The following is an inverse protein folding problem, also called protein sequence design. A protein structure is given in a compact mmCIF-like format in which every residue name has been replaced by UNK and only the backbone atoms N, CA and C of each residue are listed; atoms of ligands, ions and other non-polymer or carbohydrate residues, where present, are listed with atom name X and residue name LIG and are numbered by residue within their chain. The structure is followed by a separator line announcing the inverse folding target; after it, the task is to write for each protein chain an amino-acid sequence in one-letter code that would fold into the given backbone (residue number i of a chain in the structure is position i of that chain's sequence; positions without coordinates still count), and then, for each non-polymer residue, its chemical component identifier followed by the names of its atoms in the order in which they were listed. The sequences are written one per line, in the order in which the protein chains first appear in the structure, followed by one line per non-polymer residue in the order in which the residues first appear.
data_IF_806643604408
#
_entry.id   IF_806643604408
#
_cell.length_a   1.000
_cell.length_b   1.000
_cell.length_c   1.000
_cell.angle_alpha   90.00
_cell.angle_beta   90.00
_cell.angle_gamma   90.00
#
_symmetry.space_group_name_H-M   'P 1'
#
loop_
_entity.id
_entity.type
_entity.pdbx_description
1 polymer ?
#
# COMPACT_ATOMS: atom_id res chain seq x y z
N UNK A 1 6.82 -10.74 16.47
CA UNK A 1 6.13 -11.47 16.76
C UNK A 1 4.78 -12.20 15.52
N UNK A 2 5.31 -13.50 15.43
CA UNK A 2 4.03 -13.36 14.11
C UNK A 2 3.01 -14.18 14.87
N UNK A 3 1.63 -12.84 14.61
CA UNK A 3 0.35 -13.39 14.71
C UNK A 3 -0.09 -14.58 14.29
N UNK A 4 -0.77 -16.04 14.84
CA UNK A 4 -1.71 -16.79 14.29
C UNK A 4 -2.37 -16.32 13.31
N UNK A 5 -2.54 -17.41 12.05
CA UNK A 5 -3.20 -16.88 11.14
C UNK A 5 -4.71 -16.29 11.58
N UNK A 6 -5.26 -17.15 12.38
CA UNK A 6 -6.14 -16.92 12.82
C UNK A 6 -6.54 -15.59 14.07
N UNK A 7 -5.40 -15.06 14.10
CA UNK A 7 -5.43 -13.63 14.74
C UNK A 7 -5.31 -12.03 14.07
N UNK A 8 -4.92 -12.74 12.73
CA UNK A 8 -4.75 -12.01 11.69
C UNK A 8 -6.10 -11.67 10.94
N UNK A 9 -7.02 -12.61 10.70
CA UNK A 9 -7.81 -12.80 10.43
C UNK A 9 -8.92 -12.55 10.80
N UNK A 10 -9.04 -12.14 11.84
CA UNK A 10 -9.98 -12.08 13.40
C UNK A 10 -9.21 -9.99 12.84
N UNK A 11 -8.39 -9.94 12.91
CA UNK A 11 -7.71 -8.39 13.10
C UNK A 11 -8.52 -7.90 11.77
N UNK A 12 -8.52 -8.73 10.57
CA UNK A 12 -8.75 -7.94 9.25
C UNK A 12 -10.48 -7.91 9.06
N UNK A 13 -10.93 -8.64 9.61
CA UNK A 13 -12.43 -8.64 9.87
C UNK A 13 -12.87 -7.47 10.33
N UNK A 14 -12.58 -7.20 11.51
CA UNK A 14 -12.84 -5.93 12.14
C UNK A 14 -12.16 -4.82 11.13
N UNK A 15 -11.42 -4.72 10.82
CA UNK A 15 -10.81 -3.55 9.58
C UNK A 15 -11.95 -3.34 8.56
N UNK A 16 -12.58 -4.51 8.27
CA UNK A 16 -13.68 -4.27 7.35
C UNK A 16 -14.79 -4.12 7.62
N UNK A 17 -15.67 -4.50 8.71
CA UNK A 17 -16.89 -3.83 9.41
C UNK A 17 -16.25 -2.27 9.60
N UNK A 18 -15.23 -1.87 10.01
CA UNK A 18 -14.74 -0.56 10.13
C UNK A 18 -14.80 0.54 8.94
N UNK A 19 -14.46 -0.37 7.91
CA UNK A 19 -14.19 0.20 6.21
C UNK A 19 -15.76 0.10 6.10
N UNK A 20 -16.44 -0.80 5.93
CA UNK A 20 -17.89 -0.69 5.69
C UNK A 20 -18.98 0.30 6.19
N UNK A 21 -18.58 0.41 7.66
CA UNK A 21 -19.35 1.32 8.59
C UNK A 21 -18.63 3.06 8.03
N UNK A 22 -18.27 3.35 7.38
CA UNK A 22 -17.68 4.73 7.04
C UNK A 22 -18.88 5.55 5.97
N UNK A 23 -19.62 4.94 5.34
CA UNK A 23 -20.56 5.44 4.78
C UNK A 23 -21.92 5.85 5.34
N UNK A 24 -21.90 5.25 6.47
CA UNK A 24 -22.76 5.63 7.26
C UNK A 24 -23.34 7.00 8.27
N UNK A 25 -21.57 7.37 8.17
CA UNK A 25 -20.85 8.49 8.96
C UNK A 25 -20.36 9.73 8.30
N UNK A 26 -20.45 9.42 6.62
CA UNK A 26 -19.80 10.54 5.89
C UNK A 26 -20.42 10.68 4.78
N UNK A 27 -20.66 11.47 4.16
CA UNK A 27 -21.25 12.01 2.62
C UNK A 27 -20.39 11.50 1.72
N UNK A 28 -20.36 10.20 1.35
CA UNK A 28 -19.44 9.61 0.20
C UNK A 28 -20.06 9.90 -1.17
N UNK A 29 -19.64 10.13 -2.41
CA UNK A 29 -20.36 11.19 -3.31
C UNK A 29 -20.59 9.89 -4.12
N UNK A 30 -19.12 9.09 -4.58
CA UNK A 30 -19.65 7.71 -4.94
C UNK A 30 -19.70 6.30 -4.48
N UNK A 31 -20.83 6.53 -3.74
CA UNK A 31 -20.66 5.07 -2.69
C UNK A 31 -20.73 3.65 -3.47
N UNK A 32 -21.15 3.44 -4.09
CA UNK A 32 -20.81 2.48 -5.25
C UNK A 32 -19.77 1.88 -5.68
N UNK A 33 -18.73 3.30 -5.78
CA UNK A 33 -17.21 2.74 -6.34
C UNK A 33 -16.62 2.79 -4.93
N UNK A 34 -17.29 2.88 -4.04
CA UNK A 34 -16.64 2.69 -2.48
C UNK A 34 -17.07 1.55 -2.41
N UNK A 35 -18.34 1.18 -2.42
CA UNK A 35 -18.20 -0.64 -1.46
C UNK A 35 -17.25 -1.82 -2.85
N UNK A 36 -17.66 -1.12 -4.31
CA UNK A 36 -16.72 -2.28 -4.80
C UNK A 36 -15.59 -2.09 -5.05
N UNK A 37 -14.43 -1.07 -4.61
CA UNK A 37 -13.40 -0.66 -3.93
C UNK A 37 -12.96 -1.69 -2.77
N UNK A 38 -14.02 -1.58 -1.57
CA UNK A 38 -13.75 -2.22 -0.66
C UNK A 38 -14.20 -3.93 -0.77
N UNK A 39 -14.39 -4.31 -1.30
CA UNK A 39 -14.61 -5.36 -2.07
C UNK A 39 -13.81 -6.51 -2.52
N UNK A 40 -12.90 -5.50 -3.17
CA UNK A 40 -12.00 -5.80 -3.87
C UNK A 40 -10.36 -6.07 -3.00
N UNK A 41 -10.65 -5.09 -2.30
CA UNK A 41 -9.84 -4.93 -1.01
C UNK A 41 -9.79 -6.47 -0.12
N UNK A 42 -10.83 -6.31 0.36
CA UNK A 42 -11.41 -8.10 0.94
C UNK A 42 -10.99 -9.22 0.57
N UNK A 43 -10.99 -9.37 -0.90
CA UNK A 43 -11.42 -10.55 -1.51
C UNK A 43 -9.23 -10.52 -2.11
N UNK A 44 -8.20 -9.29 -2.23
CA UNK A 44 -7.26 -9.03 -2.23
C UNK A 44 -6.35 -9.55 -0.93
N UNK A 45 -7.07 -9.20 -0.02
CA UNK A 45 -6.64 -9.71 1.13
C UNK A 45 -6.50 -10.82 1.88
N UNK A 46 -7.85 -11.67 1.59
CA UNK A 46 -8.07 -12.98 1.94
C UNK A 46 -6.87 -13.85 1.32
N UNK A 47 -6.88 -13.58 -0.29
CA UNK A 47 -6.31 -14.53 -1.08
C UNK A 47 -4.56 -13.62 -0.86
N UNK A 48 -4.02 -13.23 -0.28
CA UNK A 48 -2.79 -12.73 0.32
C UNK A 48 -2.47 -13.84 1.47
N UNK A 49 -3.57 -13.68 2.57
CA UNK A 49 -3.27 -14.66 3.15
C UNK A 49 -3.11 -16.30 2.94
N UNK A 50 -4.65 -16.83 2.20
CA UNK A 50 -4.50 -17.92 1.62
C UNK A 50 -2.93 -18.58 1.26
N UNK A 51 -2.20 -17.45 0.13
CA UNK A 51 -1.53 -17.79 -0.58
C UNK A 51 0.00 -17.63 0.08
N UNK A 52 0.05 -17.39 1.01
CA UNK A 52 1.29 -16.90 2.28
C UNK A 52 2.93 -17.63 1.82
N UNK A 53 2.85 -19.00 1.77
CA UNK A 53 3.63 -19.97 1.82
C UNK A 53 4.16 -19.84 -0.03
N UNK A 54 2.77 -20.07 -0.73
CA UNK A 54 3.55 -19.72 -2.52
C UNK A 54 4.54 -18.70 -2.73
N UNK A 55 3.96 -17.36 -2.10
CA UNK A 55 4.11 -15.92 -2.25
C UNK A 55 5.83 -16.07 -1.76
N UNK A 56 6.35 -16.59 -0.38
CA UNK A 56 7.32 -16.55 0.57
C UNK A 56 8.56 -17.05 -0.45
N UNK A 57 8.19 -18.74 -1.23
CA UNK A 57 8.79 -19.24 -2.13
C UNK A 57 9.31 -18.49 -3.11
N UNK A 58 8.58 -17.94 -3.99
CA UNK A 58 8.31 -17.00 -4.95
C UNK A 58 9.41 -15.84 -4.76
N UNK A 59 9.09 -15.18 -3.59
CA UNK A 59 9.66 -14.19 -2.61
C UNK A 59 11.24 -14.10 -2.46
N UNK A 60 11.49 -15.48 -2.30
CA UNK A 60 13.00 -15.78 -2.32
C UNK A 60 13.82 -15.62 -3.51
N UNK A 61 13.44 -16.46 -4.47
CA UNK A 61 13.96 -16.34 -5.92
C UNK A 61 13.66 -14.98 -6.38
N UNK A 62 13.20 -14.05 -5.89
CA UNK A 62 12.95 -12.84 -7.00
C UNK A 62 14.13 -11.79 -6.10
N UNK A 63 13.96 -11.88 -5.34
CA UNK A 63 14.49 -11.17 -3.65
C UNK A 63 16.29 -11.62 -4.19
N UNK A 64 16.57 -12.92 -3.94
CA UNK A 64 17.84 -13.06 -4.25
C UNK A 64 18.78 -12.48 -5.23
N UNK A 65 17.91 -12.49 -6.31
CA UNK A 65 18.33 -11.55 -8.06
C UNK A 65 18.26 -10.24 -7.65
N UNK A 66 17.47 -9.12 -6.96
CA UNK A 66 17.01 -8.00 -6.59
C UNK A 66 18.22 -7.59 -5.98
N UNK A 67 18.44 -8.42 -5.02
CA UNK A 67 19.85 -8.05 -3.77
C UNK A 67 21.18 -7.77 -4.39
N UNK A 68 20.81 -8.31 -5.37
CA UNK A 68 22.61 -8.41 -6.24
C UNK A 68 22.38 -6.60 -6.91
N UNK A 69 21.56 -6.26 -7.15
CA UNK A 69 21.17 -4.99 -7.81
C UNK A 69 22.15 -3.72 -7.13
N UNK A 70 22.34 -4.26 -5.42
CA UNK A 70 22.86 -3.09 -4.74
C UNK A 70 21.56 -2.32 -4.32
N UNK A 71 21.87 -1.96 -3.03
CA UNK A 71 21.18 -0.88 -2.48
C UNK A 71 20.07 0.32 -2.90
N UNK A 72 21.16 1.53 -3.71
CA UNK A 72 20.57 2.88 -4.49
C UNK A 72 19.30 2.33 -5.00
N UNK A 73 19.66 1.36 -6.10
CA UNK A 73 18.38 0.79 -7.46
C UNK A 73 17.11 0.08 -6.56
N UNK A 74 17.35 -0.53 -5.83
CA UNK A 74 16.45 -1.20 -5.22
C UNK A 74 15.62 -0.40 -4.05
N UNK A 75 16.42 0.80 -3.53
CA UNK A 75 15.49 1.50 -2.42
C UNK A 75 14.52 2.96 -3.48
N UNK A 76 15.56 3.09 -4.67
CA UNK A 76 14.78 4.20 -5.68
C UNK A 76 13.23 3.68 -6.64
N UNK A 77 13.62 1.93 -6.77
CA UNK A 77 12.36 1.41 -7.52
C UNK A 77 11.30 1.19 -6.33
N UNK A 78 11.40 1.03 -5.19
CA UNK A 78 10.54 0.90 -4.29
C UNK A 78 9.64 2.42 -3.73
N UNK A 79 10.88 3.13 -3.42
CA UNK A 79 10.38 4.24 -3.45
C UNK A 79 9.69 5.00 -4.53
N UNK A 80 10.19 5.17 -5.50
CA UNK A 80 9.28 5.17 -6.71
C UNK A 80 8.06 4.92 -6.63
N UNK A 81 7.70 3.26 -6.63
CA UNK A 81 6.89 2.43 -6.44
C UNK A 81 5.96 3.06 -5.13
N UNK A 82 5.93 3.38 -3.90
CA UNK A 82 5.52 3.87 -2.59
C UNK A 82 4.89 5.19 -3.41
N UNK A 83 5.98 6.32 -3.84
CA UNK A 83 5.24 7.42 -4.66
C UNK A 83 4.03 6.84 -5.69
N UNK A 84 4.13 6.32 -6.67
CA UNK A 84 3.04 6.31 -7.61
C UNK A 84 1.59 5.74 -6.69
N UNK A 85 1.77 4.76 -6.01
CA UNK A 85 0.66 3.91 -4.72
C UNK A 85 0.06 5.24 -4.14
N UNK A 86 0.59 6.00 -3.43
CA UNK A 86 0.32 7.19 -2.26
C UNK A 86 -0.01 8.21 -3.33
N UNK A 87 -0.16 8.75 -4.67
CA UNK A 87 -0.43 9.37 -5.52
C UNK A 87 -1.68 8.73 -6.02
N UNK A 88 -1.80 7.67 -6.59
CA UNK A 88 -2.99 7.30 -7.06
C UNK A 88 -4.17 7.13 -5.55
N UNK A 89 -3.82 6.81 -4.70
CA UNK A 89 -4.68 6.32 -3.62
C UNK A 89 -5.07 7.84 -3.37
N UNK A 90 -4.16 9.04 -3.12
CA UNK A 90 -4.86 10.11 -2.82
C UNK A 90 -5.88 10.43 -3.89
N UNK A 91 -5.69 10.54 -5.10
CA UNK A 91 -6.39 11.00 -6.35
C UNK A 91 -7.88 9.94 -6.38
N UNK A 92 -7.64 8.91 -5.81
CA UNK A 92 -8.68 8.06 -5.83
C UNK A 92 -9.51 8.11 -4.49
N UNK A 93 -9.01 8.14 -3.79
CA UNK A 93 -9.59 8.98 -2.36
C UNK A 93 -10.84 10.25 -2.39
N UNK A 94 -9.75 11.24 -3.14
CA UNK A 94 -10.75 12.31 -3.40
C UNK A 94 -11.72 12.41 -4.94
N UNK A 95 -11.30 11.78 -5.53
CA UNK A 95 -12.61 10.97 -6.77
C UNK A 95 -13.91 10.40 -5.90
N UNK A 96 -13.45 9.40 -5.29
CA UNK A 96 -14.82 8.97 -4.45
C UNK A 96 -15.24 9.59 -3.74
N UNK A 97 -14.85 10.31 -3.00
CA UNK A 97 -15.13 10.91 -1.95
C UNK A 97 -15.89 12.45 -2.02
N UNK A 98 -15.02 13.07 -2.66
CA UNK A 98 -15.37 14.48 -2.91
C UNK A 98 -16.18 14.49 -4.55
N UNK A 99 -15.97 13.74 -5.31
CA UNK A 99 -16.14 13.81 -6.94
C UNK A 99 -14.94 14.48 -7.60
N UNK A 100 -13.73 14.98 -7.16
CA UNK A 100 -12.93 15.57 -7.76
C UNK A 100 -11.70 14.89 -8.40
N UNK A 101 -11.70 15.32 -9.60
CA UNK A 101 -11.13 15.02 -10.57
C UNK A 101 -9.84 15.52 -10.40
N UNK A 102 -8.56 14.56 -10.88
CA UNK A 102 -7.02 15.79 -11.01
C UNK A 102 -6.72 16.62 -10.98
N UNK A 103 -7.65 17.05 -12.46
CA UNK A 103 -7.57 18.48 -13.21
C UNK A 103 -8.33 19.65 -11.85
N UNK A 104 -9.51 19.08 -11.68
CA UNK A 104 -9.88 19.83 -10.45
C UNK A 104 -9.02 20.15 -8.99
N UNK A 105 -8.46 19.07 -8.64
CA UNK A 105 -7.27 18.67 -7.52
C UNK A 105 -6.31 20.07 -8.16
N UNK A 106 -5.18 19.84 -9.22
CA UNK A 106 -4.21 20.49 -9.24
C UNK A 106 -4.50 22.13 -9.69
N UNK A 107 -6.16 22.65 -10.42
CA UNK A 107 -6.26 23.12 -10.80
C UNK A 107 -6.65 24.61 -9.37
N UNK A 108 -7.09 24.03 -8.50
CA UNK A 108 -7.79 24.57 -7.10
C UNK A 108 -6.69 24.70 -5.98
N UNK A 109 -5.59 24.26 -6.21
CA UNK A 109 -4.62 24.31 -5.02
C UNK A 109 -3.42 25.16 -5.57
N UNK A 110 -2.63 25.93 -4.70
CA UNK A 110 -1.68 27.47 -5.20
C UNK A 110 -0.62 26.42 -4.91
N UNK A 111 0.36 26.73 -6.27
CA UNK A 111 1.13 26.15 -6.50
C UNK A 111 2.66 26.28 -5.28
N UNK A 112 2.28 26.66 -4.38
CA UNK A 112 3.12 26.51 -3.40
C UNK A 112 2.62 25.42 -2.11
N UNK A 113 1.34 25.16 -2.06
CA UNK A 113 1.13 23.74 -1.08
C UNK A 113 1.21 22.76 -2.07
N UNK A 114 0.85 22.65 -3.70
CA UNK A 114 1.48 21.42 -4.42
C UNK A 114 3.41 20.98 -4.53
N UNK A 115 4.01 22.13 -4.32
CA UNK A 115 5.40 21.92 -4.15
C UNK A 115 5.67 21.02 -2.70
N UNK A 116 4.61 22.30 -1.52
CA UNK A 116 5.01 21.51 -0.46
C UNK A 116 4.43 20.12 -0.20
N UNK A 117 3.41 19.44 -1.12
CA UNK A 117 2.66 18.09 -1.06
C UNK A 117 3.31 17.09 -1.55
N UNK A 118 4.35 17.71 -2.95
CA UNK A 118 5.07 16.92 -3.87
C UNK A 118 6.68 16.39 -2.86
N UNK A 119 6.73 17.51 -1.88
CA UNK A 119 7.97 17.26 -1.13
C UNK A 119 7.49 16.17 0.19
N UNK A 120 6.75 16.68 0.80
CA UNK A 120 6.34 15.28 1.70
C UNK A 120 5.94 14.12 1.32
N UNK A 121 5.13 14.04 -0.21
CA UNK A 121 5.09 12.61 -0.75
C UNK A 121 6.43 11.90 -1.25
N UNK A 122 7.56 12.64 -1.83
CA UNK A 122 8.89 12.52 -2.18
C UNK A 122 9.41 11.77 -0.72
N UNK A 123 9.37 12.70 0.10
CA UNK A 123 10.13 12.08 1.26
C UNK A 123 9.76 11.21 2.38
N UNK A 124 8.09 10.61 2.29
CA UNK A 124 7.82 9.71 3.17
C UNK A 124 7.52 8.57 1.66
N UNK A 125 8.00 8.67 0.39
CA UNK A 125 8.04 7.64 -0.06
C UNK A 125 9.76 6.79 -0.68
N UNK A 126 10.50 7.77 -0.32
CA UNK A 126 11.60 7.44 0.22
C UNK A 126 12.01 6.64 1.60
N UNK A 127 11.41 7.28 2.69
CA UNK A 127 11.10 6.68 4.16
C UNK A 127 11.07 4.79 3.34
N UNK A 128 9.85 4.61 2.83
CA UNK A 128 9.07 3.53 2.58
C UNK A 128 10.14 2.82 1.75
N UNK A 129 10.90 3.22 0.47
CA UNK A 129 11.81 2.47 0.12
C UNK A 129 12.67 1.61 0.90
N UNK A 130 13.43 2.53 2.10
CA UNK A 130 14.43 2.29 2.78
C UNK A 130 13.76 1.03 4.23
N UNK A 131 12.35 1.05 4.36
CA UNK A 131 12.17 0.49 5.37
C UNK A 131 12.38 -0.73 4.62
N UNK A 132 11.32 -0.58 3.37
CA UNK A 132 10.80 -1.89 2.71
C UNK A 132 12.49 -2.78 2.35
N UNK A 133 12.95 -1.93 1.84
CA UNK A 133 14.83 -2.78 1.26
C UNK A 133 15.53 -3.45 2.87
N UNK A 134 15.10 -2.80 3.86
CA UNK A 134 14.94 -3.38 5.50
C UNK A 134 14.43 -4.15 5.73
N UNK A 135 13.51 -4.29 5.74
CA UNK A 135 12.51 -5.21 6.03
C UNK A 135 12.68 -6.85 5.15
N UNK A 136 12.54 -6.22 4.08
CA UNK A 136 12.67 -7.45 3.01
C UNK A 136 13.88 -8.27 2.97
N UNK A 137 15.42 -7.44 3.44
CA UNK A 137 16.11 -8.35 3.61
C UNK A 137 16.21 -9.03 4.65
N UNK A 138 15.58 -8.69 6.18
CA UNK A 138 15.27 -9.22 7.25
C UNK A 138 14.67 -10.65 6.85
N UNK A 139 13.26 -10.49 6.17
CA UNK A 139 12.91 -11.33 5.80
C UNK A 139 13.49 -12.58 5.23
N UNK A 140 14.50 -12.22 4.13
CA UNK A 140 14.88 -13.16 3.23
C UNK A 140 16.21 -13.40 3.88
N UNK A 141 16.60 -12.88 4.98
CA UNK A 141 17.85 -13.91 6.15
C UNK A 141 16.87 -15.00 6.93
N UNK A 142 15.87 -14.46 7.14
CA UNK A 142 14.79 -15.41 8.48
C UNK A 142 14.50 -16.41 7.20
N UNK A 143 14.17 -16.52 6.24
CA UNK A 143 13.88 -17.63 4.99
C UNK A 143 14.93 -18.76 4.83
N UNK A 144 15.83 -17.89 4.61
CA UNK A 144 16.99 -18.48 4.16
C UNK A 144 17.30 -19.46 5.03
N UNK A 145 17.62 -18.75 6.75
CA UNK A 145 18.25 -19.40 7.43
C UNK A 145 17.05 -20.71 7.64
N UNK A 146 16.32 -20.85 7.36
CA UNK A 146 15.08 -21.72 8.08
C UNK A 146 14.99 -23.18 6.78
N UNK A 147 15.67 -23.02 5.77
CA UNK A 147 15.81 -23.84 4.68
C UNK A 147 17.39 -24.87 4.87
#
# INVERSE_FOLDING_TARGET
MRLSKFKRFIFLLILFIILLSIPFFSDIYYISFYYLGSICLITFSIYRIAWEEKKDKQFLKRWHNARKQGFKLNVFRESTKAFVLMTLSIIIIQFIVYGRTPVDIISKVSINLLIILLIILSMFSLIIGIVTWYENNKKYNRLYNKG
#
